data_IF_745438986557
#
_entry.id   IF_745438986557
#
_cell.length_a   1.000
_cell.length_b   1.000
_cell.length_c   1.000
_cell.angle_alpha   90.00
_cell.angle_beta   90.00
_cell.angle_gamma   90.00
#
_symmetry.space_group_name_H-M   'P 1'
#
loop_
_entity.id
_entity.type
_entity.pdbx_description
1 polymer ?
#
# COMPACT_ATOMS: atom_id res chain seq x y z
N UNK A 1 4.62 -13.17 -48.61
CA UNK A 1 3.76 -11.54 -48.10
C UNK A 1 3.12 -11.81 -47.02
N UNK A 2 3.77 -11.83 -45.39
CA UNK A 2 3.64 -12.52 -44.40
C UNK A 2 2.51 -11.73 -43.48
N UNK A 3 2.14 -12.76 -42.29
CA UNK A 3 1.38 -11.89 -41.55
C UNK A 3 2.20 -11.32 -40.13
N UNK A 4 2.98 -10.10 -40.52
CA UNK A 4 3.70 -9.56 -39.77
C UNK A 4 2.98 -8.42 -39.32
N UNK A 5 1.92 -7.86 -39.98
CA UNK A 5 1.69 -6.82 -40.03
C UNK A 5 0.43 -6.97 -39.00
N UNK A 6 -0.39 -8.07 -39.15
CA UNK A 6 -1.47 -8.25 -37.76
C UNK A 6 -0.23 -8.62 -36.11
N UNK A 7 0.97 -9.61 -36.06
CA UNK A 7 1.44 -9.50 -34.93
C UNK A 7 2.05 -7.62 -34.51
N UNK A 8 2.36 -7.28 -35.41
CA UNK A 8 3.26 -5.89 -34.82
C UNK A 8 2.11 -4.86 -34.65
N UNK A 9 0.71 -4.63 -35.38
CA UNK A 9 -0.25 -4.41 -34.45
C UNK A 9 -0.66 -4.48 -33.11
N UNK A 10 -0.99 -6.55 -32.93
CA UNK A 10 -0.76 -6.68 -31.27
C UNK A 10 -0.04 -5.80 -30.54
N UNK A 11 1.25 -5.92 -31.17
CA UNK A 11 2.89 -5.56 -30.41
C UNK A 11 2.90 -4.40 -29.79
N UNK A 12 2.05 -3.46 -31.00
CA UNK A 12 1.64 -1.77 -30.53
C UNK A 12 0.51 -1.78 -29.71
N UNK A 13 -0.74 -1.87 -29.82
CA UNK A 13 -1.69 -1.96 -28.86
C UNK A 13 -1.24 -2.58 -27.52
N UNK A 14 -0.07 -3.38 -27.67
CA UNK A 14 0.01 -4.14 -26.26
C UNK A 14 1.15 -3.27 -25.31
N UNK A 15 2.11 -2.40 -26.28
CA UNK A 15 3.06 -1.32 -25.75
C UNK A 15 1.83 -0.57 -25.46
N UNK A 16 0.82 0.36 -26.39
CA UNK A 16 -0.04 1.23 -25.47
C UNK A 16 -0.67 0.69 -24.65
N UNK A 17 -1.09 0.16 -24.40
CA UNK A 17 -1.75 -0.34 -23.29
C UNK A 17 -1.11 -1.03 -21.65
N UNK A 18 0.28 -0.40 -22.48
CA UNK A 18 1.45 -0.43 -21.26
C UNK A 18 2.13 0.63 -21.03
N UNK A 19 1.93 1.69 -22.16
CA UNK A 19 2.54 2.87 -21.91
C UNK A 19 1.66 4.26 -21.19
N UNK A 20 -0.01 4.35 -21.37
CA UNK A 20 -0.82 5.18 -21.61
C UNK A 20 -1.56 5.31 -19.77
N UNK A 21 -0.72 4.52 -18.74
CA UNK A 21 -1.44 4.99 -17.45
C UNK A 21 -0.15 4.50 -16.65
N UNK A 22 0.95 5.74 -16.55
CA UNK A 22 1.65 6.07 -15.57
C UNK A 22 2.17 4.35 -14.20
N UNK A 23 2.69 3.68 -14.22
CA UNK A 23 2.76 2.90 -13.36
C UNK A 23 2.47 3.28 -11.98
N UNK A 24 1.28 3.24 -11.57
CA UNK A 24 0.75 3.60 -10.47
C UNK A 24 1.84 2.57 -9.22
N UNK A 25 2.44 2.98 -8.82
CA UNK A 25 4.05 2.48 -8.71
C UNK A 25 3.60 1.58 -7.54
N UNK A 26 3.26 0.33 -7.51
CA UNK A 26 2.45 -0.72 -5.91
C UNK A 26 3.24 0.12 -4.78
N UNK A 27 4.78 0.50 -5.03
CA UNK A 27 5.24 1.15 -3.85
C UNK A 27 4.59 2.52 -2.92
N UNK A 28 4.35 3.47 -4.56
CA UNK A 28 3.31 4.41 -3.69
C UNK A 28 2.29 4.62 -3.13
N UNK A 29 1.40 3.10 -3.81
CA UNK A 29 0.23 2.95 -3.25
C UNK A 29 0.56 2.78 -1.96
N UNK A 30 1.08 1.44 -1.71
CA UNK A 30 1.66 1.11 -0.56
C UNK A 30 2.28 2.00 0.64
N UNK A 31 2.85 3.03 -0.08
CA UNK A 31 3.50 4.04 0.86
C UNK A 31 1.87 4.94 1.31
N UNK A 32 0.78 5.31 0.98
CA UNK A 32 0.06 5.98 0.71
C UNK A 32 -1.03 5.03 1.83
N UNK A 33 -0.90 4.07 1.72
CA UNK A 33 -1.40 2.60 2.62
C UNK A 33 -1.00 2.77 4.16
N UNK A 34 0.31 3.10 4.29
CA UNK A 34 1.31 3.39 5.56
C UNK A 34 0.35 4.83 6.49
N UNK A 35 -0.73 4.76 6.67
CA UNK A 35 -1.53 5.85 7.83
C UNK A 35 -1.39 5.61 8.54
N UNK A 36 -1.58 4.96 9.10
CA UNK A 36 -1.01 4.45 10.77
C UNK A 36 0.64 4.58 11.34
N UNK A 37 0.24 5.86 12.62
CA UNK A 37 2.04 5.92 13.19
C UNK A 37 1.74 5.56 14.54
N UNK A 38 2.10 4.81 15.22
CA UNK A 38 2.57 4.69 16.63
C UNK A 38 2.90 6.74 17.19
N UNK A 39 2.34 6.45 18.08
CA UNK A 39 2.80 8.32 18.72
C UNK A 39 4.07 7.98 19.37
N UNK A 40 4.28 6.38 20.18
CA UNK A 40 5.49 6.19 21.24
C UNK A 40 6.74 5.66 20.40
N UNK A 41 6.70 5.17 19.44
CA UNK A 41 7.64 4.63 18.66
C UNK A 41 7.81 4.92 17.45
N UNK A 42 6.95 5.76 17.06
CA UNK A 42 7.08 6.27 15.60
C UNK A 42 7.01 5.08 14.01
N UNK A 43 6.54 3.92 14.46
CA UNK A 43 6.17 2.81 13.56
C UNK A 43 5.46 2.96 13.22
N UNK A 44 5.17 2.83 11.45
CA UNK A 44 4.11 3.07 10.73
C UNK A 44 3.51 1.78 10.15
N UNK A 45 2.40 1.83 9.84
CA UNK A 45 1.58 0.46 10.16
C UNK A 45 0.53 0.74 8.78
N UNK A 46 0.21 -0.37 8.19
CA UNK A 46 -0.77 -0.53 7.18
C UNK A 46 -2.30 0.18 7.88
N UNK A 47 -3.01 1.34 6.68
CA UNK A 47 -4.01 1.65 7.01
C UNK A 47 -5.29 0.07 7.20
N UNK A 48 -4.64 -0.44 6.91
CA UNK A 48 -5.63 -2.22 6.49
C UNK A 48 -5.46 -2.85 7.70
N UNK A 49 -4.57 -2.81 8.83
CA UNK A 49 -3.75 -3.34 10.41
C UNK A 49 -5.34 -3.15 10.96
N UNK A 50 -5.74 -4.34 10.75
CA UNK A 50 -6.37 -4.81 12.40
C UNK A 50 -6.65 -3.90 13.57
N UNK A 51 -7.73 -3.72 14.21
CA UNK A 51 -7.43 -3.34 15.98
C UNK A 51 -6.52 -4.33 16.52
N UNK A 52 -6.86 -5.55 16.88
CA UNK A 52 -6.68 -6.43 17.67
C UNK A 52 -4.50 -6.44 16.88
N UNK A 53 -4.07 -6.24 15.79
CA UNK A 53 -2.61 -6.27 15.78
C UNK A 53 -2.04 -5.13 16.42
N UNK A 54 -2.87 -3.38 16.47
CA UNK A 54 -2.61 -2.42 16.93
C UNK A 54 -2.51 -2.54 18.65
N UNK A 55 -3.47 -2.88 19.10
CA UNK A 55 -3.48 -3.88 19.98
C UNK A 55 -2.48 -4.62 20.91
N UNK A 56 -2.07 -5.38 20.27
CA UNK A 56 -1.08 -6.38 20.48
C UNK A 56 0.29 -5.30 20.78
N UNK A 57 0.53 -4.24 19.38
CA UNK A 57 1.89 -3.88 19.50
C UNK A 57 2.01 -2.70 20.57
N UNK A 58 0.91 -2.50 21.51
CA UNK A 58 0.67 -1.17 22.50
C UNK A 58 0.85 -2.06 23.52
N UNK A 59 0.23 -2.96 23.37
CA UNK A 59 0.69 -4.20 25.42
C UNK A 59 1.55 -4.86 24.85
N UNK A 60 2.80 -5.31 23.57
CA UNK A 60 3.69 -6.16 24.13
C UNK A 60 4.89 -4.66 23.56
N UNK A 61 4.63 -3.86 22.94
CA UNK A 61 5.68 -3.05 23.21
C UNK A 61 6.36 -1.66 24.05
N UNK A 62 4.88 -1.29 24.30
CA UNK A 62 4.76 -0.03 25.81
C UNK A 62 4.14 -0.49 26.65
N UNK A 63 3.45 -1.58 26.71
CA UNK A 63 2.16 -1.74 28.17
C UNK A 63 1.49 -1.11 27.67
N UNK A 64 0.40 -0.53 26.94
CA UNK A 64 0.20 0.52 26.70
C UNK A 64 -1.50 0.13 26.33
N UNK A 65 -2.55 0.69 26.25
CA UNK A 65 -3.67 0.60 25.01
C UNK A 65 -3.54 1.28 23.79
N UNK A 66 -4.16 0.93 23.19
CA UNK A 66 -4.13 1.04 21.62
C UNK A 66 -4.68 2.56 21.35
N UNK A 67 -5.42 2.96 22.19
CA UNK A 67 -6.06 4.80 22.24
C UNK A 67 -4.71 5.55 22.71
N UNK A 68 -4.01 5.32 23.60
CA UNK A 68 -2.48 5.99 23.85
C UNK A 68 -1.71 5.76 22.81
N UNK A 69 -1.43 4.38 22.03
CA UNK A 69 -0.35 4.80 21.38
C UNK A 69 -0.89 4.80 19.83
N UNK A 70 -2.25 4.95 19.19
CA UNK A 70 -2.92 5.46 18.49
C UNK A 70 -4.12 6.30 18.03
N UNK A 71 -3.49 7.77 18.77
CA UNK A 71 -4.40 8.46 19.15
C UNK A 71 -5.91 8.99 17.99
N UNK A 72 -5.00 8.84 16.73
CA UNK A 72 -5.94 8.87 15.43
C UNK A 72 -6.61 8.05 14.82
N UNK A 73 -6.69 6.83 15.29
CA UNK A 73 -7.14 5.19 14.85
C UNK A 73 -8.10 5.28 15.59
N UNK A 74 -9.59 5.85 15.51
CA UNK A 74 -10.82 5.19 16.27
C UNK A 74 -11.41 3.95 16.05
N UNK A 75 -10.93 2.91 16.61
CA UNK A 75 -12.24 1.67 17.05
C UNK A 75 -12.78 1.39 15.60
#
# INVERSE_FOLDING_TARGET
MGNGAKAQQKRERNAEKGAAKGSKSQSKVNEAAKSIICSTCRQSFFITTRAPALEEHAQNKHSKTMADCFPGVKA
#
